data_IF_005124091093
#
_entry.id   IF_005124091093
#
_cell.length_a   1.000
_cell.length_b   1.000
_cell.length_c   1.000
_cell.angle_alpha   90.00
_cell.angle_beta   90.00
_cell.angle_gamma   90.00
#
_symmetry.space_group_name_H-M   'P 1'
#
loop_
_entity.id
_entity.type
_entity.pdbx_description
1 polymer ?
#
# COMPACT_ATOMS: atom_id res chain seq x y z
N UNK A 1 -10.73 -11.67 10.92
CA UNK A 1 -10.66 -10.16 11.52
C UNK A 1 -12.34 -9.18 11.49
N UNK A 2 -11.99 -8.12 11.62
CA UNK A 2 -13.30 -7.40 12.79
C UNK A 2 -13.00 -5.79 12.52
N UNK A 3 -14.35 -4.91 11.66
CA UNK A 3 -14.04 -3.88 11.73
C UNK A 3 -15.08 -3.30 13.07
N UNK A 4 -14.82 -2.04 13.68
CA UNK A 4 -16.40 -1.61 14.50
C UNK A 4 -16.56 -0.58 14.33
N UNK A 5 -17.75 -0.40 14.94
CA UNK A 5 -18.17 1.35 14.78
C UNK A 5 -16.70 2.85 15.35
N UNK A 6 -17.69 3.82 14.99
CA UNK A 6 -16.87 5.00 15.56
C UNK A 6 -16.55 4.86 17.00
N UNK A 7 -17.47 4.30 18.13
CA UNK A 7 -17.60 4.18 19.13
C UNK A 7 -16.73 2.94 19.44
N UNK A 8 -15.78 1.99 18.75
CA UNK A 8 -15.16 0.83 19.17
C UNK A 8 -16.03 -0.12 19.92
N UNK A 9 -17.44 -0.32 19.96
CA UNK A 9 -18.54 -0.99 20.41
C UNK A 9 -18.96 -2.28 19.67
N UNK A 10 -19.44 -1.54 18.91
CA UNK A 10 -19.87 -2.91 17.70
C UNK A 10 -18.81 -3.33 16.57
N UNK A 11 -18.45 -4.69 16.65
CA UNK A 11 -17.79 -5.13 15.48
C UNK A 11 -18.90 -5.68 14.05
N UNK A 12 -18.19 -5.53 12.97
CA UNK A 12 -18.60 -6.54 12.01
C UNK A 12 -17.82 -7.14 11.51
N UNK A 13 -17.72 -8.51 11.15
CA UNK A 13 -16.86 -9.36 10.59
C UNK A 13 -16.25 -8.92 8.95
N UNK A 14 -14.69 -8.99 8.77
CA UNK A 14 -14.43 -8.19 7.82
C UNK A 14 -13.82 -9.19 6.67
N UNK A 15 -12.77 -9.81 7.34
CA UNK A 15 -11.90 -10.79 6.71
C UNK A 15 -11.90 -12.27 7.54
N UNK A 16 -12.17 -13.20 6.63
CA UNK A 16 -11.94 -14.67 7.23
C UNK A 16 -10.40 -15.22 6.82
N UNK A 17 -9.90 -15.77 7.95
CA UNK A 17 -8.72 -16.86 8.02
C UNK A 17 -7.67 -15.92 7.32
N UNK A 18 -7.68 -14.44 7.84
CA UNK A 18 -6.27 -13.70 7.88
C UNK A 18 -5.36 -13.86 8.46
N UNK A 19 -4.21 -14.24 7.58
CA UNK A 19 -2.59 -15.01 8.04
C UNK A 19 -1.78 -13.97 9.42
N UNK A 20 -1.71 -14.64 10.78
CA UNK A 20 -1.50 -14.05 11.59
C UNK A 20 -0.87 -15.02 12.31
N UNK A 21 0.35 -14.45 12.79
CA UNK A 21 1.84 -15.60 12.84
C UNK A 21 1.30 -15.77 14.78
N UNK A 22 1.21 -16.56 15.07
CA UNK A 22 1.14 -16.29 16.85
C UNK A 22 2.33 -15.67 17.92
N UNK A 23 3.69 -14.86 16.71
CA UNK A 23 4.60 -14.14 17.61
C UNK A 23 3.71 -12.75 17.34
N UNK A 24 2.67 -12.74 17.42
CA UNK A 24 1.91 -10.96 17.10
C UNK A 24 2.19 -10.36 16.21
N UNK A 25 2.66 -11.20 15.04
CA UNK A 25 3.34 -10.77 13.73
C UNK A 25 2.19 -10.96 12.46
N UNK A 26 1.78 -9.90 11.84
CA UNK A 26 0.66 -9.73 11.05
C UNK A 26 1.13 -9.24 9.42
N UNK A 27 0.73 -9.43 8.45
CA UNK A 27 1.14 -9.28 7.01
C UNK A 27 0.08 -8.05 6.82
N UNK A 28 -0.64 -7.63 7.67
CA UNK A 28 -1.58 -6.49 7.30
C UNK A 28 -1.18 -5.21 7.17
N UNK A 29 -0.85 -4.61 6.24
CA UNK A 29 -0.16 -3.36 5.18
C UNK A 29 -1.31 -2.55 5.47
N UNK A 30 -1.46 -1.26 6.14
CA UNK A 30 -2.40 -0.15 5.94
C UNK A 30 -0.96 0.38 4.70
N UNK A 31 -1.88 1.15 3.40
CA UNK A 31 -1.31 1.49 2.30
C UNK A 31 -1.58 2.88 2.55
N UNK A 32 -0.87 3.69 3.12
CA UNK A 32 -0.99 5.07 3.55
C UNK A 32 -0.86 5.92 2.61
N UNK A 33 -0.19 5.75 0.94
CA UNK A 33 -0.29 6.36 0.28
C UNK A 33 -1.89 6.86 -0.49
N UNK A 34 -2.99 6.11 -0.15
CA UNK A 34 -4.18 6.14 -1.00
C UNK A 34 -5.02 5.93 0.49
N UNK A 35 -6.15 6.86 0.94
CA UNK A 35 -7.12 6.49 1.66
C UNK A 35 -8.20 5.47 1.24
N UNK A 36 -7.92 4.59 2.58
CA UNK A 36 -8.98 3.69 3.00
C UNK A 36 -8.52 2.08 2.31
N UNK A 37 -7.04 2.06 2.13
CA UNK A 37 -6.62 1.17 1.15
C UNK A 37 -5.87 0.20 2.35
N UNK A 38 -6.23 -0.89 2.17
CA UNK A 38 -5.55 -2.11 3.77
C UNK A 38 -5.30 -3.32 2.20
N UNK A 39 -4.02 -3.74 2.58
CA UNK A 39 -3.42 -5.04 2.38
C UNK A 39 -3.31 -5.80 2.99
N UNK A 40 -3.43 -7.34 2.93
CA UNK A 40 -2.80 -8.41 3.91
C UNK A 40 -3.15 -9.37 3.16
N UNK A 41 -2.42 -10.49 3.90
CA UNK A 41 -2.81 -12.18 3.38
C UNK A 41 -3.72 -12.88 4.29
N UNK A 42 -4.54 -14.04 3.78
CA UNK A 42 -5.15 -14.93 4.27
C UNK A 42 -4.77 -15.94 3.67
N UNK A 43 -4.86 -17.17 4.68
CA UNK A 43 -4.66 -18.47 4.51
C UNK A 43 -6.41 -19.26 3.54
N UNK A 44 -6.06 -19.68 2.32
CA UNK A 44 -7.37 -19.80 1.63
C UNK A 44 -6.58 -21.64 1.18
N UNK A 45 -7.40 -22.71 1.47
CA UNK A 45 -7.12 -24.23 0.83
C UNK A 45 -5.66 -24.06 0.64
N UNK A 46 -4.97 -24.06 2.77
CA UNK A 46 -3.99 -24.56 3.05
C UNK A 46 -2.40 -23.29 1.50
N UNK A 47 -2.90 -22.53 0.52
CA UNK A 47 -2.24 -21.37 0.25
C UNK A 47 -2.42 -20.23 0.43
N UNK A 48 -0.85 -19.52 0.90
CA UNK A 48 -1.48 -17.78 1.33
C UNK A 48 -1.48 -16.83 0.02
N UNK A 49 -2.73 -16.40 -0.01
CA UNK A 49 -2.88 -15.46 -0.89
C UNK A 49 -3.33 -14.10 -0.61
N UNK A 50 -3.04 -12.78 -1.28
CA UNK A 50 -3.01 -11.39 -1.26
C UNK A 50 -4.45 -10.88 -1.45
N UNK A 51 -4.98 -10.20 -0.51
CA UNK A 51 -6.00 -9.78 -0.25
C UNK A 51 -5.91 -8.08 -0.42
N UNK A 52 -6.63 -7.36 -0.97
CA UNK A 52 -6.48 -5.89 -0.84
C UNK A 52 -8.35 -5.40 -0.50
N UNK A 53 -8.50 -4.19 0.17
CA UNK A 53 -9.68 -3.45 0.22
C UNK A 53 -9.45 -2.14 0.07
N UNK A 54 -10.64 -1.64 -0.56
CA UNK A 54 -10.50 0.00 -0.72
C UNK A 54 -11.61 0.56 -0.19
N UNK A 55 -12.50 0.12 0.56
CA UNK A 55 -12.98 0.81 1.00
C UNK A 55 -13.24 0.40 3.02
N UNK A 56 -11.96 0.38 3.60
CA UNK A 56 -11.32 0.16 4.78
C UNK A 56 -11.82 -0.92 5.18
N UNK A 57 -12.01 -1.98 4.71
CA UNK A 57 -11.69 -3.64 5.02
C UNK A 57 -13.21 -4.18 5.15
N UNK A 58 -14.20 -2.92 4.16
CA UNK A 58 -15.41 -3.50 4.30
C UNK A 58 -15.06 -4.65 3.27
N UNK A 59 -14.70 -4.43 2.07
CA UNK A 59 -15.42 -5.71 0.87
C UNK A 59 -13.45 -5.93 0.12
N UNK A 60 -13.05 -7.30 0.71
CA UNK A 60 -12.07 -7.39 0.05
C UNK A 60 -11.95 -8.32 -1.37
N UNK A 61 -10.79 -7.83 -2.38
CA UNK A 61 -10.83 -8.36 -3.46
C UNK A 61 -9.19 -9.36 -3.47
N UNK A 62 -8.91 -9.94 -4.61
CA UNK A 62 -7.93 -10.32 -4.62
C UNK A 62 -7.18 -9.19 -5.36
N UNK A 63 -5.68 -9.28 -5.48
CA UNK A 63 -5.17 -8.30 -6.84
C UNK A 63 -5.26 -8.66 -7.99
N UNK A 64 -5.57 -7.78 -8.97
CA UNK A 64 -4.98 -8.13 -10.22
C UNK A 64 -3.72 -8.09 -10.99
N UNK A 65 -3.56 -8.89 -11.88
CA UNK A 65 -2.43 -9.61 -12.66
C UNK A 65 -1.77 -8.50 -12.71
N UNK A 66 -0.58 -8.49 -13.29
CA UNK A 66 0.08 -7.10 -13.65
C UNK A 66 0.13 -6.99 -15.00
N UNK A 67 0.23 -5.30 -15.44
CA UNK A 67 -0.15 -5.26 -16.75
C UNK A 67 1.00 -6.02 -17.77
N UNK A 68 2.03 -5.71 -17.06
CA UNK A 68 3.60 -6.21 -18.42
C UNK A 68 4.19 -7.57 -17.79
N UNK A 69 2.91 -8.60 -17.17
CA UNK A 69 3.05 -10.14 -17.32
C UNK A 69 2.38 -11.14 -17.61
N UNK A 70 2.54 -11.99 -18.90
CA UNK A 70 1.37 -12.97 -19.67
C UNK A 70 1.39 -13.82 -18.02
N UNK A 71 0.16 -13.53 -17.70
CA UNK A 71 0.15 -15.04 -16.40
C UNK A 71 -1.44 -15.00 -16.11
N UNK A 72 -2.13 -16.17 -15.83
CA UNK A 72 -3.84 -16.13 -15.56
C UNK A 72 -3.45 -16.19 -14.17
N UNK A 73 -2.60 -15.20 -13.71
CA UNK A 73 -2.09 -15.73 -11.96
C UNK A 73 -2.92 -13.84 -11.31
N UNK A 74 -2.93 -14.51 -9.85
CA UNK A 74 -3.36 -12.94 -9.40
C UNK A 74 -1.97 -12.67 -8.43
N UNK A 75 -2.03 -11.52 -8.15
CA UNK A 75 -0.42 -10.62 -7.65
C UNK A 75 -0.25 -11.38 -5.76
N UNK A 76 0.76 -11.64 -5.63
CA UNK A 76 0.58 -11.67 -4.41
C UNK A 76 1.90 -11.27 -3.43
N UNK A 77 1.57 -10.20 -2.55
CA UNK A 77 2.42 -9.61 -1.84
C UNK A 77 3.27 -10.23 -0.32
N UNK A 78 4.74 -10.01 -0.71
CA UNK A 78 5.39 -10.43 0.68
C UNK A 78 5.00 -9.90 1.61
N UNK A 79 4.56 -10.25 3.04
CA UNK A 79 4.76 -9.45 3.86
C UNK A 79 5.89 -9.91 5.29
N UNK A 80 5.09 -9.63 6.69
CA UNK A 80 5.85 -10.02 7.47
C UNK A 80 6.58 -11.06 7.73
N UNK A 81 5.78 -12.34 7.48
CA UNK A 81 6.19 -13.72 7.26
C UNK A 81 7.00 -14.31 6.73
N UNK A 82 7.14 -13.66 5.25
CA UNK A 82 7.97 -13.79 4.44
C UNK A 82 9.27 -12.94 4.71
N UNK A 83 9.62 -11.35 5.29
CA UNK A 83 10.22 -10.83 5.53
C UNK A 83 11.05 -11.90 6.98
N UNK A 84 10.38 -12.26 7.80
CA UNK A 84 10.87 -13.13 9.06
C UNK A 84 11.95 -14.26 8.59
N UNK A 85 11.11 -15.21 7.35
CA UNK A 85 11.46 -16.42 6.89
C UNK A 85 12.79 -15.78 5.60
N UNK A 86 13.28 -14.14 6.05
CA UNK A 86 14.42 -13.85 5.13
C UNK A 86 14.30 -13.93 3.34
N UNK A 87 13.39 -14.15 3.03
CA UNK A 87 12.75 -14.51 1.45
C UNK A 87 12.60 -12.86 0.95
N UNK A 88 12.26 -11.86 1.60
CA UNK A 88 12.36 -10.12 1.21
C UNK A 88 13.53 -9.57 2.16
N UNK A 89 13.91 -8.61 1.84
CA UNK A 89 14.54 -7.38 2.28
C UNK A 89 14.03 -7.00 3.17
N UNK A 90 12.69 -5.95 3.02
CA UNK A 90 12.03 -5.50 3.16
C UNK A 90 10.26 -5.96 2.78
N UNK A 91 9.19 -5.33 3.85
CA UNK A 91 8.17 -5.30 3.41
C UNK A 91 7.47 -4.02 2.49
N UNK A 92 6.31 -3.64 2.00
CA UNK A 92 5.45 -3.38 1.60
C UNK A 92 5.45 -1.69 1.75
N UNK A 93 6.56 -0.60 1.05
CA UNK A 93 6.80 0.86 0.93
C UNK A 93 5.22 1.70 0.53
N UNK A 94 4.85 2.26 1.27
CA UNK A 94 4.06 3.34 1.03
C UNK A 94 4.06 4.99 1.60
N UNK A 95 3.98 5.81 1.33
CA UNK A 95 3.98 7.12 1.88
C UNK A 95 2.98 7.89 1.84
N UNK A 96 2.61 9.18 2.52
CA UNK A 96 0.83 9.66 2.40
C UNK A 96 1.61 10.88 1.39
N UNK A 97 2.43 11.17 1.58
CA UNK A 97 3.14 12.38 0.47
C UNK A 97 2.77 11.74 -0.94
N UNK A 98 3.36 10.79 -1.18
CA UNK A 98 3.85 10.15 -2.40
C UNK A 98 2.22 9.17 -2.80
N UNK A 99 1.50 10.42 -3.19
CA UNK A 99 -0.22 9.93 -3.78
C UNK A 99 -0.19 8.62 -4.47
N UNK A 100 -0.63 7.36 -4.09
CA UNK A 100 -0.78 6.18 -5.00
C UNK A 100 0.20 5.43 -5.48
N UNK A 101 1.25 5.77 -4.42
CA UNK A 101 2.70 4.80 -5.09
C UNK A 101 2.67 4.09 -3.69
N UNK A 102 2.96 2.54 -4.28
CA UNK A 102 2.92 1.78 -3.70
C UNK A 102 4.24 0.66 -4.33
N UNK A 103 5.64 0.19 -3.68
CA UNK A 103 6.29 -0.38 -3.82
C UNK A 103 6.35 -2.00 -3.45
N UNK A 104 6.36 -3.02 -3.63
CA UNK A 104 6.56 -4.02 -3.22
C UNK A 104 6.80 -5.00 -3.74
N UNK A 105 7.61 -6.43 -2.97
CA UNK A 105 8.22 -7.55 -3.43
C UNK A 105 7.05 -8.22 -3.14
N UNK A 106 6.92 -8.88 -4.54
CA UNK A 106 5.84 -10.28 -5.36
C UNK A 106 5.92 -11.29 -5.81
N UNK A 107 5.25 -12.05 -5.82
CA UNK A 107 5.27 -13.60 -6.30
C UNK A 107 3.95 -13.89 -6.78
N UNK A 108 4.14 -14.45 -7.93
CA UNK A 108 3.22 -15.33 -8.85
C UNK A 108 2.10 -15.64 -8.17
N UNK A 109 1.85 -17.04 -8.92
CA UNK A 109 0.27 -17.80 -8.30
C UNK A 109 0.03 -18.15 -6.80
N UNK A 110 1.52 -18.62 -6.11
CA UNK A 110 1.09 -18.32 -4.93
C UNK A 110 2.44 -17.81 -3.87
N UNK A 111 2.49 -17.19 -2.79
CA UNK A 111 3.24 -17.35 -1.72
C UNK A 111 4.44 -18.77 -1.55
N UNK A 112 5.30 -19.18 -2.24
CA UNK A 112 6.43 -19.89 -2.58
C UNK A 112 7.33 -19.79 -2.08
N UNK A 113 7.67 -20.07 -0.91
CA UNK A 113 9.61 -20.24 -0.65
C UNK A 113 10.46 -20.51 -1.54
N UNK A 114 10.13 -21.32 -2.62
CA UNK A 114 11.09 -21.42 -4.10
C UNK A 114 10.65 -20.65 -4.51
N UNK A 115 10.49 -19.23 -4.90
CA UNK A 115 9.95 -18.24 -5.73
C UNK A 115 10.88 -17.41 -5.39
N UNK A 116 11.72 -16.38 -6.52
CA UNK A 116 12.51 -15.63 -6.08
C UNK A 116 11.63 -13.95 -6.26
N UNK A 117 11.23 -13.30 -5.69
CA UNK A 117 10.82 -12.07 -5.72
C UNK A 117 11.22 -11.39 -6.27
N UNK A 118 10.04 -10.45 -7.12
CA UNK A 118 10.74 -9.47 -7.72
C UNK A 118 10.08 -8.06 -7.65
N UNK A 119 10.47 -6.79 -7.56
CA UNK A 119 9.45 -5.58 -7.12
C UNK A 119 9.10 -5.21 -8.33
N UNK A 120 7.69 -4.86 -7.76
CA UNK A 120 6.61 -4.36 -8.52
C UNK A 120 5.93 -2.80 -7.94
N UNK A 121 5.41 -1.69 -8.54
CA UNK A 121 5.08 -1.12 -8.55
C UNK A 121 3.83 -0.36 -8.68
N UNK A 122 2.78 0.12 -7.81
CA UNK A 122 1.13 0.39 -7.64
C UNK A 122 1.67 2.16 -8.22
N UNK A 123 1.03 3.12 -9.01
CA UNK A 123 1.00 4.02 -8.68
C UNK A 123 -0.41 4.79 -8.45
N UNK A 124 -1.82 3.95 -8.19
CA UNK A 124 -3.19 4.35 -7.96
C UNK A 124 -3.46 3.41 -6.58
N UNK A 125 -2.59 2.90 -5.51
CA UNK A 125 -2.91 2.94 -4.78
C UNK A 125 -3.09 1.34 -4.48
N UNK A 126 -2.72 0.64 -5.25
CA UNK A 126 -2.93 -0.83 -5.83
C UNK A 126 -3.89 -1.24 -6.51
N UNK A 127 -4.50 -0.55 -7.07
CA UNK A 127 -5.45 -1.14 -8.61
C UNK A 127 -4.67 -1.81 -9.52
N UNK A 128 -3.49 -1.02 -9.76
CA UNK A 128 -2.93 -1.87 -10.74
C UNK A 128 -1.45 -2.09 -11.20
N UNK A 129 -0.52 -3.13 -10.94
CA UNK A 129 0.57 -3.32 -10.91
C UNK A 129 1.56 -3.44 -11.77
N UNK A 130 2.68 -2.89 -11.58
CA UNK A 130 3.36 -3.23 -12.79
C UNK A 130 4.77 -3.65 -12.30
N UNK A 131 5.11 -4.85 -12.82
CA UNK A 131 6.69 -5.61 -12.27
C UNK A 131 7.60 -4.67 -13.15
N UNK A 132 8.90 -4.35 -12.17
CA UNK A 132 9.71 -3.38 -12.44
C UNK A 132 10.96 -3.90 -12.18
N UNK A 133 11.47 -4.59 -11.30
CA UNK A 133 12.84 -4.80 -11.32
C UNK A 133 13.12 -5.99 -10.57
N UNK A 134 14.16 -6.92 -11.58
CA UNK A 134 14.11 -8.22 -10.71
C UNK A 134 15.15 -8.56 -9.89
N UNK A 135 14.89 -9.77 -8.91
CA UNK A 135 15.49 -9.64 -7.74
C UNK A 135 15.01 -8.97 -7.11
N UNK A 136 15.40 -9.40 -5.40
CA UNK A 136 15.11 -8.71 -4.30
C UNK A 136 16.03 -7.28 -4.00
N UNK A 137 14.90 -6.13 -3.84
CA UNK A 137 15.88 -4.74 -3.71
C UNK A 137 15.15 -4.28 -2.26
N UNK A 138 16.51 -3.21 -1.35
CA UNK A 138 16.11 -2.29 -0.57
C UNK A 138 15.21 -0.68 -1.74
N UNK A 139 14.65 -0.24 -1.43
CA UNK A 139 14.07 0.85 -1.67
C UNK A 139 13.84 1.79 -1.04
N UNK A 140 13.82 3.09 -1.35
CA UNK A 140 13.25 4.53 -0.48
C UNK A 140 12.39 5.64 -1.66
N UNK A 141 11.57 5.53 -0.86
CA UNK A 141 10.81 7.04 -1.65
C UNK A 141 11.17 8.05 -1.41
N UNK A 142 11.99 9.34 -1.95
CA UNK A 142 12.14 10.76 -1.87
C UNK A 142 11.22 11.46 -3.00
N UNK A 143 11.80 13.11 -2.14
CA UNK A 143 11.16 13.69 -3.26
C UNK A 143 9.26 13.53 -3.16
N UNK A 144 8.40 13.29 -1.85
CA UNK A 144 7.23 12.97 -2.03
C UNK A 144 6.86 11.97 -3.17
N UNK A 145 7.72 10.78 -3.41
CA UNK A 145 7.00 10.43 -4.48
C UNK A 145 8.05 10.74 -6.07
N UNK A 146 8.46 12.08 -6.14
CA UNK A 146 9.27 12.27 -7.03
C UNK A 146 10.45 11.62 -7.67
N UNK A 147 11.07 10.78 -7.28
CA UNK A 147 12.22 10.22 -6.52
C UNK A 147 12.13 8.56 -6.23
N UNK A 148 12.49 7.64 -6.65
CA UNK A 148 12.45 6.08 -5.59
C UNK A 148 13.87 5.79 -6.34
N UNK A 149 14.53 5.41 -5.31
CA UNK A 149 16.06 4.70 -5.35
C UNK A 149 15.89 3.56 -4.56
N UNK A 150 16.56 2.33 -5.26
CA UNK A 150 16.72 1.51 -5.21
C UNK A 150 17.96 0.51 -5.32
N UNK A 151 18.48 -0.03 -4.56
CA UNK A 151 19.76 -0.93 -4.13
C UNK A 151 19.35 -2.53 -4.12
N UNK A 152 20.39 -3.43 -5.07
CA UNK A 152 19.82 -5.28 -5.24
C UNK A 152 20.27 -5.57 -4.03
N UNK A 153 19.74 -6.43 -2.94
CA UNK A 153 19.83 -6.93 -1.62
C UNK A 153 20.97 -8.23 -2.49
N UNK A 154 21.62 -8.50 -3.42
CA UNK A 154 22.68 -9.42 -3.56
C UNK A 154 23.96 -9.25 -2.65
N UNK A 155 24.05 -9.81 -1.95
CA UNK A 155 25.61 -10.10 -1.09
C UNK A 155 26.73 -10.69 -1.65
N UNK A 156 26.75 -11.00 -3.51
CA UNK A 156 27.94 -11.52 -3.65
C UNK A 156 28.91 -10.48 -4.65
N UNK A 157 28.55 -8.86 -4.85
CA UNK A 157 28.12 -8.33 -5.75
C UNK A 157 28.77 -6.91 -5.30
N UNK A 158 29.61 -5.83 -6.00
CA UNK A 158 29.63 -4.72 -6.02
C UNK A 158 27.74 -4.20 -6.06
N UNK A 159 27.85 -2.88 -5.00
CA UNK A 159 26.33 -2.03 -4.76
C UNK A 159 26.15 -1.43 -5.91
N UNK A 160 24.85 -2.25 -6.74
CA UNK A 160 24.34 -1.00 -7.82
C UNK A 160 23.31 -0.14 -7.36
N UNK A 161 23.40 0.96 -7.51
CA UNK A 161 22.40 1.81 -6.70
C UNK A 161 21.53 2.26 -8.52
N UNK A 162 20.55 1.55 -8.38
CA UNK A 162 19.54 2.60 -9.19
C UNK A 162 18.40 3.43 -8.59
N UNK A 163 17.79 4.49 -9.77
CA UNK A 163 16.72 5.17 -9.49
C UNK A 163 15.87 5.48 -10.47
N UNK A 164 14.95 5.91 -10.19
CA UNK A 164 13.53 5.77 -11.20
C UNK A 164 12.92 7.66 -10.90
N UNK A 165 12.55 8.28 -11.98
CA UNK A 165 11.89 9.78 -11.54
C UNK A 165 10.49 9.97 -12.45
N UNK A 166 10.27 8.93 -12.38
CA UNK A 166 8.30 8.49 -13.47
C UNK A 166 7.67 7.33 -12.44
N UNK A 167 8.15 7.10 -11.45
CA UNK A 167 7.37 6.80 -10.31
C UNK A 167 7.56 4.97 -10.69
N UNK A 168 8.70 4.64 -11.65
CA UNK A 168 9.37 2.98 -11.54
C UNK A 168 9.08 2.40 -12.72
N UNK A 169 8.89 3.39 -13.78
CA UNK A 169 8.49 2.45 -15.19
C UNK A 169 9.87 2.76 -15.68
N UNK A 170 10.78 3.63 -15.68
CA UNK A 170 12.20 3.30 -16.21
C UNK A 170 13.20 3.48 -14.63
N UNK A 171 14.15 2.70 -15.22
CA UNK A 171 15.26 3.29 -14.26
C UNK A 171 16.71 3.09 -14.74
N UNK A 172 17.28 3.93 -14.38
CA UNK A 172 18.77 4.28 -14.49
C UNK A 172 19.92 3.70 -13.16
N UNK A 173 21.32 3.32 -13.85
CA UNK A 173 21.79 2.84 -12.98
C UNK A 173 22.79 3.80 -13.19
N UNK A 174 23.02 4.04 -11.95
CA UNK A 174 24.23 5.13 -11.72
C UNK A 174 25.96 4.57 -10.51
N UNK A 175 26.79 4.25 -10.99
CA UNK A 175 27.81 3.87 -9.62
C UNK A 175 28.61 5.16 -9.05
N UNK A 176 28.59 5.28 -7.78
CA UNK A 176 28.72 5.79 -7.44
C UNK A 176 29.75 6.10 -6.62
N UNK A 177 30.59 4.90 -7.13
CA UNK A 177 31.83 4.45 -6.15
C UNK A 177 32.94 3.93 -7.04
N UNK A 178 33.96 4.25 -7.27
CA UNK A 178 34.69 3.85 -8.15
C UNK A 178 35.33 2.38 -7.04
N UNK A 179 35.48 2.26 -5.75
CA UNK A 179 36.13 1.42 -4.70
C UNK A 179 34.33 0.34 -4.40
N UNK A 180 34.43 -1.03 -4.86
CA UNK A 180 33.21 -1.85 -5.05
C UNK A 180 33.34 -1.90 -2.72
N UNK A 181 32.14 -2.06 -2.61
CA UNK A 181 32.25 -2.44 -1.24
C UNK A 181 30.58 -3.69 -1.33
N UNK A 182 30.44 -3.86 0.07
CA UNK A 182 29.17 -5.39 0.25
C UNK A 182 28.01 -4.45 0.88
N UNK A 183 26.82 -4.18 0.57
CA UNK A 183 25.69 -3.89 1.07
C UNK A 183 25.13 -3.96 2.12
N UNK A 184 25.45 -3.00 3.43
CA UNK A 184 24.35 -3.09 4.75
C UNK A 184 23.15 -2.98 4.57
N UNK A 185 22.65 -1.83 4.18
CA UNK A 185 21.43 -1.10 4.42
C UNK A 185 21.63 0.23 4.05
N UNK A 186 19.82 1.21 3.71
CA UNK A 186 19.65 2.29 2.63
C UNK A 186 19.03 3.14 4.07
N UNK A 187 19.48 4.04 3.93
CA UNK A 187 18.71 5.29 5.03
C UNK A 187 18.43 6.49 4.18
N UNK A 188 17.24 6.92 4.31
CA UNK A 188 16.58 8.22 3.88
C UNK A 188 16.03 9.17 4.63
N UNK A 189 16.25 10.43 5.25
CA UNK A 189 15.08 11.38 5.86
C UNK A 189 14.10 11.09 5.81
N UNK A 190 13.33 10.90 7.55
CA UNK A 190 12.12 10.31 7.35
C UNK A 190 10.74 11.42 6.65
N UNK A 191 9.84 10.96 6.27
CA UNK A 191 8.94 11.86 5.79
C UNK A 191 8.96 12.43 4.30
N UNK A 192 9.95 11.42 3.38
CA UNK A 192 10.11 11.80 1.91
C UNK A 192 10.71 12.90 1.41
N UNK A 193 10.78 13.73 1.80
CA UNK A 193 10.96 15.49 1.61
C UNK A 193 12.42 15.55 1.00
N UNK A 194 13.42 14.74 1.74
CA UNK A 194 14.16 14.69 1.37
C UNK A 194 14.84 14.18 -0.04
N UNK A 195 15.69 14.36 -0.83
CA UNK A 195 16.93 14.23 -2.22
C UNK A 195 17.64 13.56 -1.95
N UNK A 196 18.24 13.38 -0.25
CA UNK A 196 19.11 12.53 -0.17
C UNK A 196 18.86 11.26 0.25
N UNK A 197 20.18 10.34 -0.13
CA UNK A 197 19.59 8.74 0.34
C UNK A 197 21.75 8.31 0.64
N UNK A 198 21.59 7.53 1.99
CA UNK A 198 22.90 7.03 2.42
C UNK A 198 23.00 5.50 2.28
N UNK A 199 23.86 5.01 1.43
CA UNK A 199 23.96 3.79 1.20
C UNK A 199 24.59 2.99 2.18
N UNK A 200 24.47 2.17 3.34
CA UNK A 200 25.85 1.88 4.01
C UNK A 200 26.22 0.63 3.55
N UNK A 201 27.10 0.01 3.98
CA UNK A 201 27.96 -1.05 3.90
C UNK A 201 29.25 -1.52 4.02
N UNK A 202 30.44 -2.16 4.11
CA UNK A 202 31.47 -2.39 4.51
C UNK A 202 32.30 -2.89 3.62
N UNK A 203 33.67 -2.88 3.61
CA UNK A 203 34.80 -3.46 3.06
C UNK A 203 35.51 -4.75 3.70
N UNK A 204 35.75 -5.64 3.37
CA UNK A 204 36.51 -6.75 4.04
C UNK A 204 37.94 -6.34 3.94
N UNK A 205 38.75 -5.94 5.08
CA UNK A 205 40.11 -5.65 4.82
C UNK A 205 41.23 -6.82 5.41
N UNK A 206 42.34 -7.11 5.21
CA UNK A 206 43.09 -8.32 5.13
C UNK A 206 43.15 -8.58 6.85
N UNK A 207 43.15 -7.89 7.51
CA UNK A 207 43.39 -8.14 9.24
C UNK A 207 41.84 -8.90 9.44
N UNK A 208 40.94 -8.72 8.59
CA UNK A 208 39.50 -9.41 8.84
C UNK A 208 38.97 -9.05 9.66
N UNK A 209 38.72 -7.72 9.78
CA UNK A 209 37.88 -6.38 10.06
C UNK A 209 37.31 -5.33 9.43
N UNK A 210 35.94 -5.72 9.16
CA UNK A 210 35.61 -4.90 7.87
C UNK A 210 35.40 -3.42 8.37
N UNK A 211 36.12 -2.59 7.22
CA UNK A 211 35.80 -0.93 7.38
C UNK A 211 34.36 -0.83 7.12
N UNK A 212 33.71 0.15 8.07
CA UNK A 212 32.36 0.41 7.24
C UNK A 212 32.44 1.30 6.63
N UNK A 213 31.43 2.24 5.77
CA UNK A 213 31.32 2.60 4.75
C UNK A 213 30.01 3.08 4.29
N UNK A 214 29.82 4.47 4.56
CA UNK A 214 28.73 5.53 3.91
C UNK A 214 28.82 6.02 2.52
N UNK A 215 27.97 6.24 1.67
CA UNK A 215 27.91 6.79 0.76
C UNK A 215 26.96 7.78 0.76
N UNK A 216 26.66 8.48 0.97
CA UNK A 216 25.72 9.63 0.67
C UNK A 216 25.19 10.18 -0.61
N UNK A 217 23.83 10.64 -1.27
CA UNK A 217 23.92 10.55 -2.49
C UNK A 217 23.05 11.61 -2.22
N UNK A 218 23.35 12.94 -2.69
CA UNK A 218 22.34 14.14 -3.30
C UNK A 218 21.91 14.24 -4.92
N UNK A 219 20.67 13.98 -4.82
CA UNK A 219 20.02 14.37 -6.40
C UNK A 219 19.57 15.76 -6.54
N UNK A 220 19.60 16.57 -5.85
CA UNK A 220 19.54 17.70 -6.43
C UNK A 220 20.26 18.55 -7.32
N UNK A 221 21.68 17.96 -7.25
CA UNK A 221 22.21 18.48 -8.25
C UNK A 221 21.85 17.92 -10.10
N UNK A 222 20.99 16.37 -10.16
CA UNK A 222 20.55 16.02 -11.13
C UNK A 222 18.95 16.64 -11.42
N UNK A 223 18.85 17.04 -10.62
CA UNK A 223 16.80 17.79 -10.47
C UNK A 223 16.62 18.71 -10.00
N UNK A 224 16.79 19.31 -10.84
CA UNK A 224 17.06 20.85 -10.58
C UNK A 224 15.39 21.96 -10.31
N UNK A 225 14.72 21.42 -11.69
CA UNK A 225 13.48 22.12 -12.09
C UNK A 225 12.65 21.86 -11.09
N UNK A 226 11.44 22.91 -11.09
CA UNK A 226 10.72 23.31 -10.46
C UNK A 226 9.65 24.13 -11.16
N UNK A 227 8.42 23.52 -11.49
CA UNK A 227 7.55 24.10 -12.21
C UNK A 227 6.05 23.58 -12.01
N UNK A 228 4.75 24.12 -12.05
CA UNK A 228 3.67 24.47 -11.44
C UNK A 228 2.95 23.46 -12.67
N UNK A 229 3.21 23.71 -13.74
CA UNK A 229 2.79 23.04 -15.18
C UNK A 229 2.89 21.69 -15.37
N UNK A 230 4.09 20.76 -14.49
CA UNK A 230 4.11 19.40 -14.38
C UNK A 230 3.57 18.79 -13.64
N UNK A 231 2.34 19.71 -12.88
CA UNK A 231 1.19 18.78 -12.77
C UNK A 231 -0.03 18.36 -13.14
N UNK A 232 -0.62 17.09 -12.78
CA UNK A 232 -1.63 16.77 -13.50
C UNK A 232 -2.88 16.75 -11.98
N UNK A 233 -4.45 17.20 -12.81
CA UNK A 233 -5.59 16.40 -11.85
C UNK A 233 -5.57 14.73 -11.84
N UNK A 234 -5.77 14.06 -10.70
CA UNK A 234 -5.60 12.67 -10.90
C UNK A 234 -6.99 12.48 -9.97
N UNK A 235 -7.89 11.85 -10.14
CA UNK A 235 -9.03 11.08 -9.51
C UNK A 235 -8.94 10.20 -8.71
N UNK A 236 -8.88 9.96 -7.16
CA UNK A 236 -8.32 8.69 -6.70
C UNK A 236 -9.38 7.86 -6.97
N UNK A 237 -9.17 6.21 -6.64
CA UNK A 237 -10.22 5.54 -6.59
C UNK A 237 -11.08 5.36 -8.39
N UNK A 238 -10.34 6.14 -9.09
CA UNK A 238 -11.23 6.08 -10.47
C UNK A 238 -10.28 4.54 -11.12
N UNK A 239 -12.08 3.87 -11.74
CA UNK A 239 -12.03 2.28 -12.16
C UNK A 239 -12.83 2.94 -13.99
N UNK A 240 -11.79 2.10 -14.67
CA UNK A 240 -12.98 2.07 -15.83
C UNK A 240 -14.16 1.35 -16.10
N UNK A 241 -15.15 1.66 -16.56
CA UNK A 241 -16.39 0.82 -16.85
C UNK A 241 -17.39 0.81 -15.96
N UNK A 242 -17.21 1.62 -14.49
CA UNK A 242 -17.41 1.64 -13.13
C UNK A 242 -19.18 2.46 -13.78
N UNK A 243 -19.79 2.89 -12.94
CA UNK A 243 -21.44 4.19 -12.81
C UNK A 243 -20.31 5.23 -12.84
N UNK A 244 -20.33 6.06 -13.64
CA UNK A 244 -20.09 7.20 -14.00
C UNK A 244 -20.20 8.65 -12.87
N UNK A 245 -21.43 8.42 -12.17
CA UNK A 245 -21.89 9.16 -11.17
C UNK A 245 -21.14 8.67 -9.72
N UNK A 246 -20.77 7.17 -9.95
CA UNK A 246 -19.75 6.71 -8.44
C UNK A 246 -18.80 6.54 -8.63
N UNK A 247 -17.65 7.24 -9.64
CA UNK A 247 -16.71 6.83 -10.24
C UNK A 247 -15.94 7.50 -9.07
N UNK A 248 -14.85 7.25 -8.32
CA UNK A 248 -14.11 7.82 -7.00
C UNK A 248 -14.24 7.55 -5.85
N UNK A 249 -15.91 7.21 -6.29
CA UNK A 249 -16.49 7.59 -4.80
C UNK A 249 -16.15 6.37 -3.64
N UNK A 250 -15.41 6.83 -2.59
CA UNK A 250 -14.81 5.94 -1.29
C UNK A 250 -15.39 6.55 -0.17
N UNK A 251 -15.86 5.74 -0.11
CA UNK A 251 -16.49 6.42 1.77
C UNK A 251 -16.95 7.50 1.43
N UNK A 252 -17.89 7.65 1.00
CA UNK A 252 -19.06 8.47 0.60
C UNK A 252 -18.31 10.05 0.21
N UNK A 253 -17.04 10.13 -0.74
CA UNK A 253 -16.04 11.18 -0.83
C UNK A 253 -15.53 10.83 -2.30
N UNK A 254 -15.58 11.82 -3.36
CA UNK A 254 -14.36 11.79 -4.34
C UNK A 254 -13.35 12.48 -3.89
N UNK A 255 -12.05 12.69 -4.13
CA UNK A 255 -10.78 12.63 -3.80
C UNK A 255 -10.13 13.42 -4.98
N UNK A 256 -9.66 14.44 -5.89
CA UNK A 256 -9.46 14.91 -7.14
C UNK A 256 -7.71 15.36 -6.30
N UNK A 257 -6.66 14.61 -6.32
CA UNK A 257 -4.94 14.88 -6.04
C UNK A 257 -4.55 15.88 -7.13
N UNK A 258 -3.35 17.44 -6.84
CA UNK A 258 -2.69 17.32 -7.81
C UNK A 258 -1.10 16.72 -8.16
N UNK A 259 -1.29 15.69 -8.52
CA UNK A 259 0.22 14.79 -8.83
C UNK A 259 1.21 15.13 -9.75
N UNK A 260 2.47 14.63 -9.89
CA UNK A 260 3.29 14.66 -10.52
C UNK A 260 3.36 13.89 -11.84
N UNK A 261 3.03 14.95 -13.16
CA UNK A 261 3.19 13.48 -14.63
C UNK A 261 4.45 13.24 -14.22
N UNK A 262 4.28 12.23 -14.80
CA UNK A 262 4.94 10.88 -14.85
C UNK A 262 6.41 10.84 -15.70
N UNK A 263 5.70 11.99 -16.77
CA UNK A 263 7.03 12.52 -17.98
C UNK A 263 8.00 13.39 -17.52
N UNK A 264 7.75 14.24 -16.26
CA UNK A 264 8.21 15.52 -15.98
C UNK A 264 9.01 15.33 -15.01
N UNK A 265 10.22 15.48 -15.50
CA UNK A 265 11.74 15.29 -14.60
C UNK A 265 11.88 16.69 -13.94
N UNK A 266 11.09 16.48 -12.71
CA UNK A 266 11.38 17.87 -11.83
C UNK A 266 11.05 17.28 -10.37
N UNK A 267 11.34 18.68 -9.29
CA UNK A 267 11.59 18.66 -7.89
C UNK A 267 10.52 18.91 -7.59
N UNK A 268 9.72 18.17 -6.37
CA UNK A 268 7.93 18.89 -5.56
C UNK A 268 9.13 19.50 -4.83
N UNK A 269 10.03 19.21 -3.49
CA UNK A 269 10.94 20.13 -3.28
C UNK A 269 10.23 19.81 -1.81
N UNK A 270 10.80 20.54 -0.49
CA UNK A 270 10.82 20.02 1.15
C UNK A 270 9.69 21.41 1.53
N UNK A 271 9.45 22.18 0.74
CA UNK A 271 7.97 22.88 0.79
C UNK A 271 7.02 21.67 0.44
N UNK A 272 7.11 21.09 -0.46
CA UNK A 272 5.56 20.12 -1.05
C UNK A 272 4.79 19.95 0.31
N UNK A 273 3.09 20.24 0.14
CA UNK A 273 2.28 19.65 0.55
C UNK A 273 1.03 19.40 -0.52
N UNK A 274 0.55 17.89 -0.42
CA UNK A 274 -0.03 17.09 -1.03
C UNK A 274 -1.72 18.37 -1.08
N UNK A 275 -1.70 18.35 -2.12
CA UNK A 275 -3.05 19.57 -2.68
C UNK A 275 -3.80 18.45 -3.12
N UNK A 276 -5.13 18.38 -2.43
CA UNK A 276 -6.56 18.00 -2.99
C UNK A 276 -7.86 18.40 -2.76
N UNK A 277 -8.86 18.54 -3.96
CA UNK A 277 -9.82 18.61 -3.55
C UNK A 277 -11.01 17.21 -2.93
N UNK A 278 -12.33 17.68 -2.42
CA UNK A 278 -12.74 16.30 -1.65
C UNK A 278 -14.12 17.03 -2.67
N UNK A 279 -15.15 15.89 -2.85
CA UNK A 279 -16.75 15.85 -2.88
C UNK A 279 -17.06 15.01 -2.29
N UNK A 280 -18.05 15.37 -1.91
CA UNK A 280 -19.20 14.13 -0.86
C UNK A 280 -20.05 13.69 -2.00
N UNK A 281 -20.39 12.52 -2.44
CA UNK A 281 -21.59 11.96 -2.80
C UNK A 281 -22.45 11.89 -2.22
N UNK A 282 -23.75 11.25 -3.16
CA UNK A 282 -24.93 10.76 -2.44
C UNK A 282 -25.12 9.55 -1.88
N UNK A 283 -25.28 9.66 -0.64
CA UNK A 283 -25.36 7.80 -0.16
C UNK A 283 -26.27 7.00 -0.48
N UNK A 284 -25.81 5.70 -1.05
CA UNK A 284 -26.27 4.63 -1.07
C UNK A 284 -26.61 3.68 -0.05
N UNK A 285 -27.45 2.55 -0.10
CA UNK A 285 -27.34 1.70 0.83
C UNK A 285 -26.44 1.02 0.87
N UNK A 286 -25.00 1.00 0.00
CA UNK A 286 -23.23 0.33 0.41
C UNK A 286 -22.78 1.55 1.31
N UNK A 287 -23.54 2.42 1.38
CA UNK A 287 -22.84 3.43 2.66
C UNK A 287 -23.41 3.19 4.08
N UNK A 288 -24.34 1.79 4.33
CA UNK A 288 -24.72 1.36 5.03
C UNK A 288 -24.62 -0.05 5.40
N UNK A 289 -24.27 -0.54 6.86
CA UNK A 289 -23.65 -1.70 6.89
C UNK A 289 -25.35 -2.02 8.07
N UNK A 290 -25.61 -3.49 7.67
CA UNK A 290 -26.24 -4.37 8.14
C UNK A 290 -25.82 -4.60 9.77
N UNK A 291 -25.96 -4.66 10.61
CA UNK A 291 -25.15 -5.51 11.86
C UNK A 291 -25.51 -6.76 11.57
N UNK A 292 -24.44 -7.73 11.94
CA UNK A 292 -24.29 -9.02 11.64
C UNK A 292 -24.40 -9.82 10.37
N UNK A 293 -24.22 -9.04 9.01
CA UNK A 293 -23.66 -9.53 7.77
C UNK A 293 -21.71 -9.04 7.60
N UNK A 294 -21.63 -9.84 6.51
CA UNK A 294 -20.64 -9.92 6.00
C UNK A 294 -20.47 -10.02 4.35
N UNK A 295 -19.28 -9.88 4.02
CA UNK A 295 -19.02 -10.38 2.50
C UNK A 295 -18.17 -11.21 2.09
N UNK A 296 -18.10 -11.80 1.33
CA UNK A 296 -16.79 -12.99 1.25
C UNK A 296 -15.92 -12.38 0.15
N UNK A 297 -14.78 -12.89 -0.16
CA UNK A 297 -14.02 -12.41 -0.72
C UNK A 297 -14.06 -11.98 -2.70
N UNK A 298 -14.36 -11.28 -2.94
CA UNK A 298 -14.68 -11.40 -4.83
C UNK A 298 -16.01 -11.22 -4.83
N UNK A 299 -16.84 -11.29 -3.80
CA UNK A 299 -18.32 -11.42 -3.74
C UNK A 299 -19.25 -9.99 -3.34
N UNK A 300 -20.08 -9.74 -4.01
CA UNK A 300 -21.34 -8.78 -3.52
C UNK A 300 -22.30 -9.07 -2.44
N UNK A 301 -22.15 -10.38 -2.35
CA UNK A 301 -22.93 -10.98 -1.50
C UNK A 301 -23.15 -10.65 0.28
N UNK A 302 -24.07 -10.33 0.45
CA UNK A 302 -23.84 -10.74 1.84
C UNK A 302 -24.72 -11.35 2.60
N UNK A 303 -23.88 -11.54 3.64
CA UNK A 303 -23.79 -13.12 4.57
C UNK A 303 -23.96 -13.04 5.84
N UNK A 304 -25.34 -13.23 6.25
CA UNK A 304 -25.25 -13.65 7.60
C UNK A 304 -24.58 -14.07 8.69
N UNK A 305 -23.78 -13.60 9.66
CA UNK A 305 -22.71 -14.04 10.62
C UNK A 305 -23.73 -15.39 11.53
N UNK A 306 -23.66 -16.34 11.26
CA UNK A 306 -24.15 -17.52 11.77
C UNK A 306 -24.47 -17.24 13.22
N UNK A 307 -23.32 -16.32 14.53
CA UNK A 307 -23.66 -15.89 15.42
C UNK A 307 -24.04 -14.62 15.73
N UNK A 308 -25.21 -13.99 14.80
CA UNK A 308 -25.52 -12.72 14.95
C UNK A 308 -26.57 -12.56 15.47
N UNK A 309 -27.01 -12.05 16.80
CA UNK A 309 -28.75 -12.53 17.48
C UNK A 309 -29.52 -11.88 16.53
N UNK A 310 -30.74 -12.46 16.62
CA UNK A 310 -32.14 -12.38 16.34
C UNK A 310 -33.24 -10.97 16.60
N UNK A 311 -32.51 -9.95 17.79
CA UNK A 311 -32.82 -9.13 18.23
C UNK A 311 -31.95 -7.84 18.32
N UNK A 312 -32.17 -6.41 18.86
CA UNK A 312 -31.46 -5.50 19.33
C UNK A 312 -30.73 -6.47 20.75
N UNK A 313 -29.33 -5.46 20.54
CA UNK A 313 -28.71 -5.75 21.50
C UNK A 313 -28.97 -5.05 22.55
N UNK A 314 -29.15 -5.49 24.00
CA UNK A 314 -29.03 -5.24 24.65
C UNK A 314 -27.59 -5.33 25.49
N UNK A 315 -26.64 -4.06 25.71
CA UNK A 315 -25.01 -4.20 26.18
C UNK A 315 -25.87 -3.05 26.93
N UNK A 316 -24.94 -3.83 28.06
CA UNK A 316 -24.97 -2.67 29.60
C UNK A 316 -23.75 -2.34 29.72
N UNK A 317 -23.66 -1.22 29.30
CA UNK A 317 -22.68 -0.27 29.91
C UNK A 317 -22.40 0.50 30.90
N UNK A 318 -21.53 0.20 31.96
CA UNK A 318 -21.18 0.57 33.00
C UNK A 318 -22.72 0.96 33.70
N UNK A 319 -23.05 -0.06 33.84
CA UNK A 319 -25.13 -0.38 34.68
C UNK A 319 -26.02 0.11 34.12
N UNK A 320 -25.75 1.04 32.62
CA UNK A 320 -26.74 1.32 31.91
C UNK A 320 -27.16 0.18 31.03
N UNK A 321 -28.63 -0.19 30.68
CA UNK A 321 -29.07 -1.00 29.60
C UNK A 321 -29.21 -0.44 28.31
N UNK A 322 -27.96 -0.05 27.23
CA UNK A 322 -28.41 0.68 26.04
C UNK A 322 -28.74 -0.41 25.04
N UNK A 323 -29.86 0.27 24.70
CA UNK A 323 -30.65 -1.08 23.57
C UNK A 323 -29.94 -0.32 22.09
N UNK A 324 -29.13 -1.23 21.33
CA UNK A 324 -28.57 -1.13 20.03
C UNK A 324 -29.69 -2.06 18.97
N UNK A 325 -29.95 -0.34 18.49
CA UNK A 325 -31.28 -0.93 16.55
C UNK A 325 -30.28 -1.40 16.11
N UNK A 326 -30.87 -2.92 15.26
CA UNK A 326 -29.93 -3.82 14.45
C UNK A 326 -29.93 -3.45 13.08
N UNK A 327 -30.56 -2.63 12.38
CA UNK A 327 -31.32 -2.69 11.01
C UNK A 327 -29.79 -1.69 10.04
N UNK A 328 -29.62 -0.89 10.01
CA UNK A 328 -28.49 -0.08 9.94
C UNK A 328 -28.10 0.88 10.27
N UNK A 329 -26.30 0.47 9.94
CA UNK A 329 -25.24 2.05 10.78
C UNK A 329 -24.63 2.39 9.88
N UNK A 330 -24.06 3.83 9.15
CA UNK A 330 -23.39 4.42 8.65
C UNK A 330 -22.34 4.20 8.57
N UNK A 331 -21.62 3.54 7.77
CA UNK A 331 -20.14 3.21 7.34
C UNK A 331 -19.49 3.66 8.10
N UNK A 332 -18.44 3.62 9.51
CA UNK A 332 -17.67 4.99 9.93
C UNK A 332 -16.54 5.65 9.20
N UNK A 333 -16.32 6.84 9.15
CA UNK A 333 -15.74 8.16 8.64
C UNK A 333 -16.28 7.69 6.91
N UNK A 334 -17.91 7.18 6.73
CA UNK A 334 -17.94 7.83 5.81
C UNK A 334 -18.39 9.24 5.68
N UNK A 335 -18.51 10.09 4.45
CA UNK A 335 -18.61 11.29 4.89
C UNK A 335 -20.12 11.28 3.60
N UNK A 336 -20.59 10.68 2.94
CA UNK A 336 -21.93 10.61 2.02
C UNK A 336 -22.90 11.88 2.80
N UNK A 337 -23.42 12.60 1.34
CA UNK A 337 -24.34 13.77 2.20
C UNK A 337 -25.98 13.30 0.88
N UNK A 338 -26.97 13.79 1.90
CA UNK A 338 -27.54 13.26 1.21
C UNK A 338 -27.92 12.04 0.36
N UNK A 339 -29.41 11.59 -0.44
CA UNK A 339 -29.66 10.12 -0.99
C UNK A 339 -30.38 9.48 -0.29
N UNK A 340 -29.61 8.10 0.23
CA UNK A 340 -30.80 7.22 0.86
C UNK A 340 -30.32 7.28 2.44
N UNK A 341 -31.26 6.95 2.91
CA UNK A 341 -31.38 6.88 4.57
C UNK A 341 -32.24 5.72 4.72
N UNK A 342 -31.96 4.98 5.69
CA UNK A 342 -32.85 4.11 6.30
C UNK A 342 -33.59 4.27 6.91
#
# INVERSE_FOLDING_TARGET
>A
MYTSDDRGILFSKSLERHLFDGQRKSDFTNITSLRGVYLTNKLDEGRIRSVISFNRGRTWRQLDKPDNVECQCNLHIHGEHSRNNRIVPMLALSEPTAIGLVIAHTVGDSLSSSQHPDVFVSSDGGYNWRGTLRGTHHYSILDSGGLIVAVEAQHEGQVKTIFSTDEGQCWKSYNFTEQPFFFAGLASEPGTKAMNVSVWGFRPEEDGQPMWVTITIDFQSLITRQNDQDYEKWLAHSTDGGDVERNGCVLGVKETYRRLKKQSVCRNGKGFVVSKKQSPCLCTREDYLDYGYYRHVNTSECVRQSSAPNKTLELCLNGEEDELFTAYRKVPSDRCEGGFSP
#
